data_IF_046011575969
#
_entry.id   IF_046011575969
#
_cell.length_a   1.000
_cell.length_b   1.000
_cell.length_c   1.000
_cell.angle_alpha   90.00
_cell.angle_beta   90.00
_cell.angle_gamma   90.00
#
_symmetry.space_group_name_H-M   'P 1'
#
loop_
_entity.id
_entity.type
_entity.pdbx_description
1 polymer ?
#
# COMPACT_ATOMS: atom_id res chain seq x y z
N UNK A 1 39.82 -9.94 32.88
CA UNK A 1 38.05 -9.56 32.51
C UNK A 1 38.20 -9.71 31.01
N UNK A 2 37.13 -10.48 30.32
CA UNK A 2 37.62 -10.47 28.97
C UNK A 2 36.95 -10.11 28.23
N UNK A 3 35.82 -8.76 29.08
CA UNK A 3 34.71 -7.66 28.08
C UNK A 3 34.83 -6.58 28.54
N UNK A 4 35.69 -6.29 29.54
CA UNK A 4 36.22 -4.80 29.57
C UNK A 4 36.10 -4.12 28.43
N UNK A 5 36.80 -4.48 27.18
CA UNK A 5 36.92 -3.31 26.22
C UNK A 5 35.40 -3.09 25.32
N UNK A 6 34.57 -3.90 25.88
CA UNK A 6 33.50 -3.76 25.41
C UNK A 6 32.32 -2.72 25.78
N UNK A 7 32.35 -1.38 25.58
CA UNK A 7 32.18 -0.49 26.43
C UNK A 7 32.32 0.67 24.90
N UNK A 8 31.14 1.81 24.71
CA UNK A 8 30.98 2.51 23.69
C UNK A 8 31.49 2.47 22.34
N UNK A 9 31.05 1.08 21.87
CA UNK A 9 31.40 0.56 20.62
C UNK A 9 30.28 1.06 19.81
N UNK A 10 29.10 1.78 19.98
CA UNK A 10 27.89 2.08 19.41
C UNK A 10 26.80 3.03 20.20
N UNK A 11 26.42 4.53 19.04
CA UNK A 11 25.64 4.78 19.88
C UNK A 11 23.91 4.21 19.93
N UNK A 12 23.75 4.29 21.47
CA UNK A 12 21.94 3.75 21.38
C UNK A 12 21.20 4.96 21.94
N UNK A 13 19.97 4.80 21.20
CA UNK A 13 18.48 5.72 21.37
C UNK A 13 17.61 5.00 22.26
N UNK A 14 17.26 5.31 23.22
CA UNK A 14 16.85 4.68 24.83
C UNK A 14 15.30 6.08 24.71
N UNK A 15 14.42 5.70 24.77
CA UNK A 15 13.40 6.56 25.22
C UNK A 15 12.88 6.35 26.86
N UNK A 16 13.71 6.95 27.94
CA UNK A 16 13.10 7.48 28.96
C UNK A 16 11.68 7.87 29.15
N UNK A 17 10.47 7.72 30.05
CA UNK A 17 9.33 8.16 30.40
C UNK A 17 9.40 8.41 31.87
N UNK A 18 8.31 9.57 32.35
CA UNK A 18 8.31 10.21 33.64
C UNK A 18 7.02 10.17 33.89
N UNK A 19 6.30 10.30 35.03
CA UNK A 19 5.31 11.19 35.62
C UNK A 19 5.60 12.42 35.70
N UNK A 20 5.04 13.20 35.20
CA UNK A 20 4.73 14.83 35.61
C UNK A 20 3.95 15.05 36.43
N UNK A 21 4.28 15.41 37.52
CA UNK A 21 3.47 16.28 38.77
C UNK A 21 3.22 17.52 39.28
N UNK A 22 2.00 18.13 38.91
CA UNK A 22 1.96 19.15 38.73
C UNK A 22 2.26 19.96 39.86
N UNK A 23 3.25 21.14 39.98
CA UNK A 23 3.30 22.07 41.47
C UNK A 23 2.94 23.47 41.36
N UNK A 24 2.20 23.79 42.63
CA UNK A 24 1.70 25.24 43.35
C UNK A 24 0.16 24.73 42.49
N UNK A 25 -0.20 26.19 41.90
CA UNK A 25 -1.73 26.29 40.81
C UNK A 25 -1.62 26.05 39.62
N UNK A 26 -0.54 25.29 39.21
CA UNK A 26 -0.36 25.03 37.75
C UNK A 26 -1.16 23.92 37.00
N UNK A 27 -2.09 23.14 37.97
CA UNK A 27 -3.29 22.25 37.79
C UNK A 27 -4.53 22.93 37.94
N UNK A 28 -4.44 23.95 38.76
CA UNK A 28 -5.70 24.93 38.12
C UNK A 28 -5.99 25.65 37.04
N UNK A 29 -4.58 25.86 36.72
CA UNK A 29 -4.85 27.28 35.38
C UNK A 29 -4.72 26.23 33.78
N UNK A 30 -4.21 24.86 34.42
CA UNK A 30 -4.96 23.51 33.21
C UNK A 30 -5.95 23.43 32.99
N UNK A 31 -6.78 22.94 34.47
CA UNK A 31 -8.23 23.16 34.19
C UNK A 31 -8.98 24.05 33.88
N UNK A 32 -8.86 25.48 34.18
CA UNK A 32 -9.55 26.56 33.65
C UNK A 32 -9.36 26.98 32.48
N UNK A 33 -7.98 26.84 31.55
CA UNK A 33 -8.20 27.06 30.59
C UNK A 33 -8.11 26.05 29.74
N UNK A 34 -9.04 24.35 30.29
CA UNK A 34 -9.71 23.42 29.41
C UNK A 34 -8.37 22.64 28.65
N UNK A 35 -7.52 22.44 28.93
CA UNK A 35 -6.47 21.93 27.69
C UNK A 35 -6.91 20.49 27.63
N UNK A 36 -6.71 20.10 28.75
CA UNK A 36 -7.21 18.59 28.69
C UNK A 36 -8.30 18.21 27.88
N UNK A 37 -9.05 18.98 27.57
CA UNK A 37 -10.25 18.46 27.14
C UNK A 37 -10.20 18.85 25.14
N UNK A 38 -9.40 20.58 25.34
CA UNK A 38 -9.36 20.38 23.94
C UNK A 38 -8.12 19.07 23.23
N UNK A 39 -7.06 18.70 23.95
CA UNK A 39 -6.11 17.69 23.72
C UNK A 39 -7.12 16.71 23.32
N UNK A 40 -8.09 16.19 24.04
CA UNK A 40 -8.93 14.68 23.94
C UNK A 40 -9.44 15.08 22.50
N UNK A 41 -10.15 16.14 22.50
CA UNK A 41 -11.14 16.24 21.75
C UNK A 41 -9.85 16.47 20.57
N UNK A 42 -9.41 16.66 20.40
CA UNK A 42 -7.63 16.99 19.19
C UNK A 42 -7.45 15.48 18.81
N UNK A 43 -7.26 14.56 19.53
CA UNK A 43 -6.46 13.27 19.34
C UNK A 43 -7.75 12.55 18.67
N UNK A 44 -9.23 12.77 19.20
CA UNK A 44 -10.37 12.02 18.51
C UNK A 44 -10.10 12.72 16.88
N UNK A 45 -10.31 13.34 17.08
CA UNK A 45 -10.56 14.74 15.52
C UNK A 45 -9.42 13.45 14.75
N UNK A 46 -7.88 13.74 15.01
CA UNK A 46 -7.07 13.01 14.34
C UNK A 46 -7.17 12.24 13.71
N UNK A 47 -8.06 10.85 14.40
CA UNK A 47 -8.08 9.96 14.08
C UNK A 47 -9.12 9.74 12.98
N UNK A 48 -10.19 10.80 13.19
CA UNK A 48 -11.30 10.65 11.69
C UNK A 48 -10.36 11.56 10.65
N UNK A 49 -9.96 12.27 10.59
CA UNK A 49 -8.58 13.24 9.65
C UNK A 49 -7.65 12.25 9.42
N UNK A 50 -7.23 11.02 10.04
CA UNK A 50 -6.46 10.57 9.28
C UNK A 50 -7.04 9.19 8.04
N UNK A 51 -8.04 8.93 8.61
CA UNK A 51 -9.38 7.95 7.92
C UNK A 51 -9.39 8.98 6.43
N UNK A 52 -9.96 10.20 6.30
CA UNK A 52 -9.76 11.41 5.35
C UNK A 52 -8.52 11.22 4.35
N UNK A 53 -7.14 11.44 4.95
CA UNK A 53 -6.19 11.32 4.59
C UNK A 53 -6.11 9.94 3.36
N UNK A 54 -6.11 9.00 4.28
CA UNK A 54 -6.09 7.59 3.89
C UNK A 54 -6.82 7.21 2.70
N UNK A 55 -8.05 7.88 2.40
CA UNK A 55 -9.11 8.04 1.17
C UNK A 55 -8.41 8.62 0.21
N UNK A 56 -8.12 10.24 0.68
CA UNK A 56 -7.36 10.75 -0.30
C UNK A 56 -6.34 10.18 -0.66
N UNK A 57 -5.28 9.46 -0.30
CA UNK A 57 -4.25 8.99 -0.95
C UNK A 57 -4.12 7.86 -1.68
N UNK A 58 -5.71 6.66 -1.71
CA UNK A 58 -5.95 5.52 -2.33
C UNK A 58 -6.37 6.13 -3.45
N UNK A 59 -7.40 7.52 -3.62
CA UNK A 59 -7.88 8.19 -4.98
C UNK A 59 -6.40 8.76 -5.62
N UNK A 60 -5.28 9.33 -4.79
CA UNK A 60 -4.49 10.06 -5.63
C UNK A 60 -3.88 8.31 -6.12
N UNK A 61 -3.48 7.21 -5.17
CA UNK A 61 -2.75 6.22 -6.00
C UNK A 61 -3.71 5.82 -7.32
N UNK A 62 -4.70 5.52 -7.00
CA UNK A 62 -5.78 4.82 -8.14
C UNK A 62 -5.64 5.75 -9.69
N UNK A 63 -5.64 7.37 -9.40
CA UNK A 63 -5.15 7.76 -10.77
C UNK A 63 -3.97 7.92 -11.15
N UNK A 64 -2.88 8.22 -10.49
CA UNK A 64 -1.56 7.99 -10.40
C UNK A 64 -1.15 6.48 -11.83
N UNK A 65 -1.67 5.24 -10.70
CA UNK A 65 -1.66 4.03 -11.73
C UNK A 65 -2.02 3.78 -12.72
N UNK A 66 -3.21 4.37 -12.92
CA UNK A 66 -3.87 4.39 -14.56
C UNK A 66 -2.87 4.86 -15.31
N UNK A 67 -1.81 5.81 -15.60
CA UNK A 67 -0.46 5.91 -16.00
C UNK A 67 0.56 5.09 -16.33
N UNK A 68 0.55 4.69 -15.36
CA UNK A 68 1.68 3.79 -15.46
C UNK A 68 2.28 2.40 -16.57
N UNK A 69 3.11 2.77 -17.21
CA UNK A 69 3.50 1.52 -18.45
C UNK A 69 5.17 1.38 -18.24
N UNK A 70 4.29 0.00 -17.89
CA UNK A 70 5.91 -0.76 -17.48
C UNK A 70 6.60 -1.35 -19.08
N UNK A 71 7.95 -1.24 -19.05
CA UNK A 71 8.37 -1.27 -20.06
C UNK A 71 9.44 -3.02 -20.45
N UNK A 72 9.49 -3.49 -19.30
CA UNK A 72 10.25 -4.43 -19.08
C UNK A 72 9.90 -5.99 -18.47
N UNK A 73 8.62 -6.22 -19.11
CA UNK A 73 8.10 -7.00 -18.61
C UNK A 73 8.21 -8.16 -19.17
N UNK A 74 7.94 -8.47 -20.21
CA UNK A 74 8.88 -9.12 -21.08
C UNK A 74 9.89 -10.03 -20.89
N UNK A 75 11.31 -9.38 -20.80
CA UNK A 75 12.20 -9.12 -20.31
C UNK A 75 12.30 -9.46 -18.34
N UNK A 76 11.45 -9.50 -17.60
CA UNK A 76 11.44 -9.79 -16.48
C UNK A 76 10.70 -11.22 -16.72
N UNK A 77 9.61 -11.54 -17.18
CA UNK A 77 9.58 -13.06 -17.38
C UNK A 77 10.28 -13.66 -17.63
N UNK A 78 11.08 -13.54 -18.93
CA UNK A 78 11.85 -14.53 -19.49
C UNK A 78 13.17 -14.85 -18.56
N UNK A 79 13.66 -13.58 -17.76
CA UNK A 79 14.32 -14.11 -16.89
C UNK A 79 14.04 -14.77 -15.12
N UNK A 80 12.87 -14.40 -15.06
CA UNK A 80 12.00 -15.06 -13.56
C UNK A 80 11.93 -16.62 -14.03
N UNK A 81 11.34 -17.06 -15.37
CA UNK A 81 11.16 -17.96 -15.57
C UNK A 81 12.29 -18.84 -15.72
N UNK A 82 13.75 -18.35 -16.16
CA UNK A 82 14.86 -19.18 -16.53
C UNK A 82 15.58 -19.44 -14.94
N UNK A 83 15.06 -18.16 -13.87
CA UNK A 83 15.72 -18.16 -12.74
C UNK A 83 15.29 -19.05 -11.71
N UNK A 84 13.50 -19.29 -11.97
CA UNK A 84 12.97 -20.32 -11.49
C UNK A 84 13.45 -22.18 -11.51
N UNK A 85 13.76 -21.74 -12.45
CA UNK A 85 14.58 -23.50 -13.26
C UNK A 85 15.79 -23.12 -12.18
N UNK A 86 16.69 -22.51 -11.92
CA UNK A 86 17.77 -22.50 -11.68
C UNK A 86 18.27 -21.33 -10.41
N UNK A 87 17.41 -21.54 -9.38
CA UNK A 87 17.50 -20.67 -8.49
C UNK A 87 18.64 -20.52 -8.10
N UNK A 88 19.78 -20.69 -8.33
CA UNK A 88 21.33 -21.09 -7.29
C UNK A 88 22.45 -20.41 -8.68
N UNK A 89 21.74 -19.95 -9.12
CA UNK A 89 22.11 -18.68 -10.60
C UNK A 89 22.28 -17.48 -9.94
N UNK A 90 23.64 -17.33 -9.65
CA UNK A 90 23.32 -15.65 -9.16
C UNK A 90 23.77 -15.04 -10.24
N UNK A 91 24.29 -15.25 -11.31
CA UNK A 91 23.64 -14.21 -12.79
C UNK A 91 22.14 -13.64 -12.53
N UNK A 92 21.73 -14.77 -12.99
CA UNK A 92 20.18 -14.55 -12.73
C UNK A 92 19.72 -13.82 -11.91
N UNK A 93 19.98 -14.52 -10.89
CA UNK A 93 19.84 -13.61 -9.09
C UNK A 93 19.75 -11.90 -9.51
N UNK A 94 21.28 -11.47 -9.99
CA UNK A 94 21.39 -10.21 -9.75
C UNK A 94 20.91 -9.47 -11.42
N UNK A 95 20.61 -10.59 -12.31
CA UNK A 95 19.94 -9.62 -13.29
C UNK A 95 18.06 -9.22 -13.18
N UNK A 96 17.45 -10.56 -12.13
CA UNK A 96 16.23 -9.95 -11.54
C UNK A 96 15.99 -9.10 -10.81
N UNK A 97 16.85 -8.88 -9.92
CA UNK A 97 17.18 -7.64 -9.48
C UNK A 97 17.50 -6.10 -9.60
N UNK A 98 18.07 -5.87 -10.63
CA UNK A 98 18.33 -5.33 -11.53
C UNK A 98 17.21 -4.71 -12.51
N UNK A 99 16.39 -5.84 -13.02
CA UNK A 99 15.24 -5.63 -13.37
C UNK A 99 14.12 -4.90 -12.57
N UNK A 100 14.10 -5.58 -11.28
CA UNK A 100 13.25 -5.17 -10.10
C UNK A 100 13.72 -3.86 -10.04
N UNK A 101 14.55 -3.23 -9.64
CA UNK A 101 14.87 -2.35 -9.80
C UNK A 101 14.25 -1.08 -10.71
N UNK A 102 15.10 -1.43 -12.33
CA UNK A 102 14.12 -0.97 -13.26
C UNK A 102 12.75 -0.91 -13.23
N UNK A 103 11.67 -1.73 -13.09
CA UNK A 103 10.62 -1.53 -13.14
C UNK A 103 9.96 -0.87 -11.85
N UNK A 104 10.77 -0.93 -10.94
CA UNK A 104 10.30 0.21 -9.25
C UNK A 104 10.04 1.25 -9.90
N UNK A 105 11.45 2.00 -10.38
CA UNK A 105 11.51 3.37 -11.09
C UNK A 105 10.27 4.01 -11.96
N UNK A 106 9.93 2.68 -12.79
CA UNK A 106 8.75 3.19 -13.84
C UNK A 106 7.70 3.68 -12.89
N UNK A 107 7.34 2.47 -12.30
CA UNK A 107 6.09 3.08 -11.19
C UNK A 107 6.06 4.30 -10.24
N UNK A 108 7.49 4.81 -9.60
CA UNK A 108 7.49 5.86 -9.00
C UNK A 108 8.01 7.17 -10.33
N UNK A 109 8.04 6.84 -11.08
CA UNK A 109 8.16 7.96 -12.34
C UNK A 109 7.12 9.51 -12.37
N UNK A 110 5.86 9.09 -12.56
CA UNK A 110 4.57 9.70 -12.91
C UNK A 110 4.87 10.47 -11.55
N UNK A 111 5.25 10.80 -10.66
CA UNK A 111 5.49 11.26 -9.19
C UNK A 111 7.22 11.98 -9.27
N UNK A 112 7.94 11.63 -9.96
CA UNK A 112 9.19 12.10 -10.21
C UNK A 112 9.42 13.03 -10.68
N UNK A 113 10.53 14.41 -10.81
CA UNK A 113 11.07 15.43 -11.23
C UNK A 113 10.49 15.04 -12.89
N UNK A 114 9.30 16.22 -13.11
CA UNK A 114 9.20 16.11 -14.68
C UNK A 114 7.88 15.50 -15.11
N UNK A 115 7.48 14.25 -13.99
CA UNK A 115 6.42 13.61 -14.05
C UNK A 115 4.81 14.39 -14.07
N UNK A 116 4.11 13.67 -14.30
CA UNK A 116 2.65 14.55 -14.29
C UNK A 116 2.40 14.76 -12.84
N UNK A 117 2.19 13.52 -12.00
CA UNK A 117 2.06 13.68 -10.76
C UNK A 117 2.65 14.80 -9.72
N UNK A 118 3.72 15.09 -10.35
CA UNK A 118 5.00 15.88 -9.33
C UNK A 118 4.16 17.07 -8.24
N UNK A 119 3.46 17.68 -9.04
CA UNK A 119 2.82 19.12 -8.22
C UNK A 119 1.55 18.57 -7.06
N UNK A 120 1.15 17.55 -7.76
CA UNK A 120 -0.16 16.86 -6.67
C UNK A 120 0.75 16.06 -5.41
N UNK A 121 1.90 15.44 -5.64
CA UNK A 121 2.65 14.64 -5.26
C UNK A 121 2.93 15.78 -3.85
N UNK A 122 3.89 16.54 -4.16
CA UNK A 122 3.98 17.86 -3.01
C UNK A 122 2.96 18.32 -2.30
N UNK A 123 2.29 18.47 -2.93
CA UNK A 123 0.65 18.99 -1.88
C UNK A 123 0.52 17.79 -1.14
N UNK A 124 0.48 16.70 -1.45
CA UNK A 124 0.09 15.46 -0.16
C UNK A 124 0.51 15.58 0.96
N UNK A 125 1.78 16.52 0.95
CA UNK A 125 2.78 16.34 2.22
C UNK A 125 2.91 18.02 2.93
N UNK A 126 2.11 18.29 1.98
CA UNK A 126 2.09 20.28 2.65
C UNK A 126 1.39 20.77 3.19
N UNK A 127 1.82 21.86 3.66
CA UNK A 127 0.52 23.15 4.94
C UNK A 127 -0.75 23.26 3.78
N UNK A 128 -0.54 23.06 2.19
CA UNK A 128 -1.39 23.88 1.67
C UNK A 128 -2.63 22.20 1.47
N UNK A 129 -2.53 21.40 1.74
CA UNK A 129 -3.29 20.28 1.90
C UNK A 129 -4.70 20.38 2.76
N UNK A 130 -4.03 21.09 4.25
CA UNK A 130 -5.09 21.46 5.19
C UNK A 130 -5.64 23.79 4.90
N UNK A 131 -5.15 23.99 4.17
CA UNK A 131 -5.24 25.46 3.67
C UNK A 131 -4.32 26.23 2.83
N UNK A 132 -4.82 26.69 2.05
CA UNK A 132 -3.89 27.40 0.94
C UNK A 132 -4.21 28.68 1.06
N UNK A 133 -3.69 29.85 2.01
CA UNK A 133 -4.08 30.89 2.45
C UNK A 133 -5.21 30.91 2.75
N UNK A 134 -5.99 31.89 1.94
CA UNK A 134 -7.36 32.20 2.37
C UNK A 134 -8.31 31.45 1.64
N UNK A 135 -7.86 30.39 0.83
CA UNK A 135 -8.48 29.48 0.43
C UNK A 135 -8.62 27.52 1.33
N UNK A 136 -9.87 27.23 0.80
CA UNK A 136 -9.93 25.73 1.33
C UNK A 136 -8.83 24.94 0.79
N UNK A 137 -8.06 24.00 2.21
CA UNK A 137 -7.26 23.03 1.87
C UNK A 137 -7.87 21.72 0.45
N UNK A 138 -6.45 21.18 0.00
CA UNK A 138 -7.06 20.13 -0.69
C UNK A 138 -8.01 18.84 -0.08
N UNK A 139 -7.63 18.95 1.02
CA UNK A 139 -8.53 17.68 1.83
C UNK A 139 -10.38 18.38 1.77
N UNK A 140 -10.48 19.75 2.18
CA UNK A 140 -11.72 20.05 1.90
C UNK A 140 -12.62 20.25 1.13
N UNK A 141 -11.69 20.32 -0.32
CA UNK A 141 -11.87 20.77 -1.18
C UNK A 141 -12.43 19.04 -1.83
N UNK A 142 -11.39 17.87 -1.76
CA UNK A 142 -11.81 16.81 -2.22
C UNK A 142 -13.42 16.17 -1.42
N UNK A 143 -13.68 16.27 0.02
CA UNK A 143 -14.35 16.13 0.97
C UNK A 143 -15.75 16.99 0.46
N UNK A 144 -15.80 17.85 -0.39
CA UNK A 144 -16.89 18.74 -0.99
C UNK A 144 -16.94 18.08 -2.09
N UNK A 145 -16.11 17.76 -3.27
CA UNK A 145 -16.66 16.82 -4.32
C UNK A 145 -17.32 15.53 -4.23
N UNK A 146 -16.78 14.55 -2.73
CA UNK A 146 -17.56 13.41 -2.61
C UNK A 146 -19.20 13.46 -1.81
N UNK A 147 -18.98 14.38 -0.82
CA UNK A 147 -20.49 13.62 0.05
C UNK A 147 -21.14 15.34 0.15
N UNK A 148 -20.60 16.96 -0.75
CA UNK A 148 -20.98 18.11 -0.53
C UNK A 148 -20.37 19.23 0.95
N UNK A 149 -20.97 20.14 0.66
CA UNK A 149 -20.54 21.32 1.65
C UNK A 149 -21.32 20.83 2.94
N UNK A 150 -22.33 20.15 3.13
CA UNK A 150 -22.57 19.69 4.25
C UNK A 150 -22.00 18.60 5.05
N UNK A 151 -20.75 18.08 4.93
CA UNK A 151 -20.24 17.29 5.53
C UNK A 151 -19.93 17.07 6.69
N UNK A 152 -19.81 16.36 7.52
CA UNK A 152 -19.45 16.39 9.05
C UNK A 152 -18.01 16.43 9.01
N UNK A 153 -17.19 15.75 8.16
CA UNK A 153 -15.54 15.77 7.72
C UNK A 153 -15.45 16.96 7.82
N UNK A 154 -15.58 18.22 7.01
CA UNK A 154 -15.16 19.40 7.02
C UNK A 154 -15.15 19.70 8.56
N UNK A 155 -16.11 19.96 9.02
CA UNK A 155 -15.49 20.23 10.34
C UNK A 155 -14.59 19.75 11.22
N UNK A 156 -14.54 18.51 11.08
CA UNK A 156 -13.17 17.45 11.46
C UNK A 156 -11.46 18.45 11.02
N UNK A 157 -11.90 18.64 9.68
CA UNK A 157 -10.64 19.54 9.23
C UNK A 157 -10.36 20.66 10.13
N UNK A 158 -11.45 21.33 9.96
CA UNK A 158 -11.50 23.06 10.36
C UNK A 158 -10.14 23.06 12.05
N UNK A 159 -10.32 21.90 12.86
CA UNK A 159 -9.58 22.25 13.78
C UNK A 159 -7.92 21.78 13.35
N UNK A 160 -7.28 21.36 11.62
CA UNK A 160 -6.59 21.21 11.55
C UNK A 160 -5.39 22.08 10.58
N UNK A 161 -6.07 23.45 10.46
CA UNK A 161 -5.73 24.14 9.46
C UNK A 161 -4.45 25.03 9.73
N UNK A 162 -4.42 25.34 11.65
CA UNK A 162 -3.03 25.85 11.93
C UNK A 162 -1.96 25.06 12.57
N UNK A 163 -2.45 23.79 12.37
CA UNK A 163 -1.67 22.75 13.07
C UNK A 163 -1.70 21.52 12.20
N UNK A 164 -1.38 21.73 10.82
CA UNK A 164 -0.76 20.77 9.87
C UNK A 164 0.61 19.99 10.25
N UNK A 165 1.31 20.38 11.14
CA UNK A 165 2.22 19.59 11.89
C UNK A 165 1.77 18.17 12.86
N UNK A 166 1.24 18.40 12.91
CA UNK A 166 0.25 16.98 14.03
C UNK A 166 0.84 16.32 12.56
N UNK A 167 0.78 16.07 11.79
CA UNK A 167 0.77 15.02 10.86
C UNK A 167 2.04 14.53 9.93
N UNK A 168 3.22 15.21 10.91
CA UNK A 168 4.21 15.26 10.30
C UNK A 168 5.02 13.39 10.38
N UNK A 169 4.83 13.19 11.21
CA UNK A 169 4.90 11.86 11.50
C UNK A 169 4.43 10.52 10.43
N UNK A 170 3.05 11.07 10.49
CA UNK A 170 2.20 10.41 9.35
C UNK A 170 2.54 10.48 7.81
N UNK A 171 2.49 11.86 7.23
CA UNK A 171 3.45 11.81 6.27
C UNK A 171 4.50 11.50 6.00
N UNK A 172 5.68 11.47 7.49
CA UNK A 172 6.81 10.60 6.90
C UNK A 172 6.64 9.01 6.59
N UNK A 173 5.51 8.15 7.48
CA UNK A 173 5.22 7.45 7.29
C UNK A 173 4.75 6.83 5.73
N UNK A 174 3.58 7.96 5.57
CA UNK A 174 2.74 7.84 3.87
C UNK A 174 4.30 8.06 2.63
N UNK A 175 5.21 9.05 3.26
CA UNK A 175 5.81 8.74 2.43
C UNK A 175 6.82 7.70 1.49
N UNK A 176 7.00 6.93 2.55
CA UNK A 176 8.00 5.36 2.41
C UNK A 176 7.07 4.42 1.15
N UNK A 177 5.60 4.67 1.37
CA UNK A 177 4.67 4.31 0.34
C UNK A 177 4.73 4.39 -1.22
N UNK A 178 5.54 5.74 -1.45
CA UNK A 178 6.05 5.97 -2.74
C UNK A 178 7.32 5.69 -3.15
N UNK A 179 8.36 5.15 -2.36
CA UNK A 179 9.52 4.74 -2.56
C UNK A 179 9.86 4.13 -3.61
N UNK A 180 10.77 3.81 -4.51
CA UNK A 180 11.34 2.99 -5.80
C UNK A 180 12.52 2.00 -4.92
N UNK A 181 12.51 2.25 -3.77
CA UNK A 181 13.85 1.31 -2.46
C UNK A 181 13.58 0.02 -2.60
N UNK A 182 14.31 -0.94 -2.56
CA UNK A 182 13.87 -2.36 -2.09
C UNK A 182 13.38 -2.62 -0.66
N UNK A 183 11.94 -1.82 -0.45
CA UNK A 183 11.13 -1.60 1.03
C UNK A 183 9.38 -2.23 0.74
N UNK A 184 9.99 -3.33 1.96
CA UNK A 184 8.28 -3.86 2.03
C UNK A 184 7.28 -3.08 2.20
N UNK A 185 7.13 -1.85 2.91
CA UNK A 185 6.45 -0.30 2.72
C UNK A 185 5.93 0.27 1.48
N UNK A 186 6.81 -0.15 0.55
CA UNK A 186 6.97 0.95 -0.71
C UNK A 186 5.34 -0.39 -1.55
N UNK A 187 4.72 0.30 -2.37
CA UNK A 187 3.96 0.02 -3.05
C UNK A 187 4.51 -0.81 -4.66
N UNK A 188 5.54 0.34 -5.32
CA UNK A 188 6.63 -0.49 -6.27
C UNK A 188 7.28 -1.88 -5.66
N UNK A 189 7.24 -2.02 -4.22
CA UNK A 189 7.92 -2.82 -4.11
C UNK A 189 6.93 -4.41 -4.11
N UNK A 190 5.25 -4.01 -3.90
CA UNK A 190 4.13 -5.06 -3.78
C UNK A 190 4.16 -5.20 -5.29
N UNK A 191 3.74 -4.47 -5.92
CA UNK A 191 3.68 -4.71 -7.41
C UNK A 191 4.87 -5.41 -7.98
N UNK A 192 6.13 -5.11 -7.71
CA UNK A 192 6.85 -6.01 -8.73
C UNK A 192 7.80 -6.87 -8.04
N UNK A 193 8.00 -7.28 -6.75
CA UNK A 193 8.56 -7.97 -5.88
C UNK A 193 7.15 -9.71 -5.27
N UNK A 194 6.05 -8.98 -5.18
CA UNK A 194 4.92 -9.74 -4.94
C UNK A 194 4.02 -9.85 -5.89
N UNK A 195 3.47 -9.19 -6.28
CA UNK A 195 2.41 -9.03 -7.57
C UNK A 195 2.97 -10.05 -8.68
N UNK A 196 3.85 -9.25 -9.10
CA UNK A 196 4.54 -9.43 -10.64
C UNK A 196 5.09 -11.09 -10.81
N UNK A 197 5.41 -11.46 -10.08
CA UNK A 197 5.63 -13.12 -9.71
C UNK A 197 4.42 -14.25 -9.74
N UNK A 198 3.82 -13.82 -8.61
CA UNK A 198 2.81 -14.27 -8.83
C UNK A 198 1.64 -14.41 -9.98
N UNK A 199 1.80 -13.85 -10.15
CA UNK A 199 0.61 -13.18 -11.99
C UNK A 199 1.24 -14.16 -12.55
N UNK A 200 2.87 -13.83 -12.89
CA UNK A 200 3.38 -15.18 -13.83
C UNK A 200 3.55 -16.43 -13.61
N UNK A 201 3.16 -16.59 -12.45
CA UNK A 201 3.31 -17.65 -11.72
C UNK A 201 1.78 -18.63 -12.30
N UNK A 202 0.69 -17.46 -11.68
CA UNK A 202 -0.70 -17.80 -12.43
C UNK A 202 -0.70 -18.22 -13.88
N UNK A 203 -0.14 -17.15 -14.50
CA UNK A 203 -0.25 -17.42 -16.26
C UNK A 203 0.25 -19.01 -16.56
N UNK A 204 1.24 -19.24 -15.98
CA UNK A 204 2.13 -20.41 -16.29
C UNK A 204 1.27 -22.28 -15.67
N UNK A 205 0.60 -21.87 -14.71
CA UNK A 205 -0.26 -22.67 -14.19
C UNK A 205 -1.50 -22.67 -15.44
N UNK A 206 -2.15 -21.83 -15.80
CA UNK A 206 -3.31 -21.54 -17.15
C UNK A 206 -2.87 -22.28 -17.91
N UNK A 207 -1.86 -21.81 -19.00
CA UNK A 207 -0.76 -22.34 -19.51
C UNK A 207 -0.53 -23.79 -19.60
N UNK A 208 -0.54 -24.43 -18.79
CA UNK A 208 -0.45 -26.09 -17.95
C UNK A 208 -1.73 -26.24 -18.27
N UNK A 209 -2.38 -26.23 -17.79
CA UNK A 209 -4.39 -26.82 -17.40
C UNK A 209 -4.39 -26.61 -19.16
N UNK A 210 -4.61 -25.21 -19.58
CA UNK A 210 -4.62 -25.65 -21.43
C UNK A 210 -3.94 -26.47 -22.36
N UNK A 211 -3.16 -27.06 -21.91
CA UNK A 211 -2.19 -28.16 -22.41
C UNK A 211 -2.49 -29.62 -21.75
N UNK A 212 -2.81 -29.77 -20.99
CA UNK A 212 -3.09 -30.77 -20.21
C UNK A 212 -4.43 -31.43 -19.87
N UNK A 213 -5.36 -30.41 -19.74
CA UNK A 213 -6.89 -30.53 -18.94
C UNK A 213 -7.88 -29.29 -20.20
N UNK A 214 -7.27 -29.35 -21.40
CA UNK A 214 -8.36 -28.37 -22.33
C UNK A 214 -9.52 -28.38 -22.00
N UNK A 215 -10.50 -29.64 -21.88
CA UNK A 215 -11.75 -29.51 -21.34
C UNK A 215 -11.84 -28.71 -20.20
N UNK A 216 -11.20 -28.46 -19.30
CA UNK A 216 -11.61 -27.94 -18.03
C UNK A 216 -11.26 -26.08 -18.03
N UNK A 217 -9.94 -25.84 -19.00
CA UNK A 217 -9.69 -24.65 -19.56
C UNK A 217 -11.06 -23.86 -20.09
N UNK A 218 -11.43 -24.74 -20.91
CA UNK A 218 -12.42 -24.19 -21.33
C UNK A 218 -14.01 -23.58 -20.74
N UNK A 219 -14.08 -25.08 -19.92
CA UNK A 219 -14.92 -24.63 -18.55
C UNK A 219 -14.41 -23.37 -17.97
N UNK A 220 -13.34 -22.69 -17.63
CA UNK A 220 -12.27 -21.62 -16.59
C UNK A 220 -12.89 -20.56 -17.88
N UNK A 221 -12.40 -20.63 -19.30
CA UNK A 221 -12.76 -19.13 -19.53
C UNK A 221 -13.75 -19.12 -20.01
N UNK A 222 -15.08 -20.28 -19.79
CA UNK A 222 -16.85 -19.62 -20.33
C UNK A 222 -17.17 -19.45 -18.56
N UNK A 223 -16.74 -19.10 -17.53
CA UNK A 223 -17.10 -19.07 -16.26
C UNK A 223 -16.51 -17.37 -16.04
N UNK A 224 -14.92 -17.46 -16.52
CA UNK A 224 -14.41 -16.10 -16.30
C UNK A 224 -15.07 -15.24 -16.97
N UNK A 225 -15.40 -15.21 -18.66
CA UNK A 225 -16.19 -14.73 -19.55
C UNK A 225 -17.73 -14.45 -19.26
N UNK A 226 -18.41 -15.36 -18.70
CA UNK A 226 -19.44 -15.12 -18.23
C UNK A 226 -19.84 -14.38 -17.00
N UNK A 227 -18.99 -13.97 -16.41
CA UNK A 227 -18.83 -13.21 -15.15
C UNK A 227 -17.95 -11.65 -15.67
N UNK A 228 -17.89 -11.35 -17.10
CA UNK A 228 -17.91 -9.97 -17.95
C UNK A 228 -16.43 -9.80 -17.08
N UNK A 229 -15.56 -10.67 -17.00
CA UNK A 229 -13.92 -10.37 -17.02
C UNK A 229 -13.26 -11.05 -18.24
N UNK A 230 -12.72 -9.77 -18.83
CA UNK A 230 -11.68 -10.02 -20.23
C UNK A 230 -10.96 -11.07 -19.82
N UNK A 231 -10.81 -11.84 -20.21
CA UNK A 231 -9.88 -13.11 -20.41
C UNK A 231 -8.61 -12.62 -20.86
N UNK A 232 -8.40 -11.59 -21.81
CA UNK A 232 -6.57 -11.61 -21.97
C UNK A 232 -6.22 -10.78 -20.66
N UNK A 233 -7.48 -10.48 -19.59
CA UNK A 233 -6.23 -9.67 -18.35
C UNK A 233 -5.49 -11.09 -17.34
N UNK A 234 -6.09 -12.48 -17.25
CA UNK A 234 -5.73 -13.16 -16.73
C UNK A 234 -5.16 -14.54 -17.59
N UNK A 235 -4.71 -14.13 -19.24
CA UNK A 235 -4.12 -14.96 -19.93
C UNK A 235 -2.83 -14.27 -20.63
N UNK A 236 -2.51 -13.04 -21.09
CA UNK A 236 -1.66 -12.81 -21.74
C UNK A 236 -0.94 -11.59 -20.50
N UNK A 237 0.45 -11.61 -20.43
CA UNK A 237 1.22 -10.65 -19.62
C UNK A 237 1.00 -8.94 -19.86
N UNK A 238 0.87 -8.69 -20.84
CA UNK A 238 0.68 -7.30 -20.70
C UNK A 238 -0.66 -6.99 -20.10
N UNK A 239 -1.78 -8.04 -19.76
CA UNK A 239 -3.09 -7.66 -18.94
C UNK A 239 -2.53 -7.12 -17.58
N UNK A 240 -1.21 -7.63 -17.33
CA UNK A 240 -0.49 -7.06 -16.28
C UNK A 240 -0.87 -5.86 -15.48
N UNK A 241 -0.76 -4.85 -16.71
CA UNK A 241 -0.47 -3.60 -16.73
C UNK A 241 -2.34 -2.74 -16.12
N UNK A 242 -3.09 -3.70 -15.87
CA UNK A 242 -4.36 -3.54 -15.28
C UNK A 242 -4.63 -4.21 -14.00
N UNK A 243 -3.50 -4.71 -13.89
CA UNK A 243 -3.55 -5.03 -12.16
C UNK A 243 -2.34 -4.22 -11.57
N UNK A 244 -2.17 -3.31 -12.43
CA UNK A 244 -1.60 -2.05 -11.17
C UNK A 244 -2.26 -1.28 -9.92
N UNK A 245 -3.77 -0.79 -10.31
CA UNK A 245 -4.43 -0.56 -10.06
C UNK A 245 -5.13 -1.49 -8.45
N UNK A 246 -6.09 -0.85 -7.60
CA UNK A 246 -6.56 -1.38 -6.55
C UNK A 246 -7.89 -2.51 -7.19
N UNK A 247 -8.74 -1.88 -7.68
CA UNK A 247 -9.85 -2.30 -8.23
C UNK A 247 -9.76 -3.49 -9.38
N UNK A 248 -8.14 -3.53 -10.11
CA UNK A 248 -7.96 -4.16 -11.02
C UNK A 248 -7.68 -5.55 -10.59
N UNK A 249 -6.82 -5.49 -9.24
CA UNK A 249 -5.82 -6.73 -8.23
C UNK A 249 -7.60 -7.01 -7.50
N UNK A 250 -8.13 -6.28 -7.08
CA UNK A 250 -9.92 -6.75 -6.71
C UNK A 250 -10.71 -7.61 -7.56
N UNK A 251 -10.68 -7.14 -8.77
CA UNK A 251 -11.55 -7.64 -10.11
C UNK A 251 -10.82 -9.42 -9.94
N UNK A 252 -8.96 -9.60 -10.33
CA UNK A 252 -8.16 -10.24 -10.36
C UNK A 252 -8.47 -11.41 -9.25
N UNK A 253 -8.76 -10.85 -8.17
CA UNK A 253 -8.60 -11.88 -6.91
C UNK A 253 -10.23 -12.49 -6.71
N UNK A 254 -10.68 -11.58 -6.76
CA UNK A 254 -12.30 -12.30 -6.54
C UNK A 254 -12.95 -13.06 -7.61
N UNK A 255 -12.19 -13.19 -8.84
CA UNK A 255 -12.87 -13.64 -10.02
C UNK A 255 -11.64 -14.94 -10.33
N UNK A 256 -10.00 -15.02 -10.64
CA UNK A 256 -9.76 -15.94 -10.70
C UNK A 256 -9.50 -16.87 -9.82
N UNK A 257 -9.62 -16.11 -8.04
CA UNK A 257 -9.96 -17.59 -7.17
C UNK A 257 -11.13 -18.77 -6.99
N UNK A 258 -12.22 -17.74 -8.18
CA UNK A 258 -12.64 -19.05 -8.78
C UNK A 258 -12.36 -20.19 -9.64
N UNK A 259 -11.69 -19.78 -10.66
CA UNK A 259 -11.09 -20.79 -11.66
C UNK A 259 -9.84 -21.55 -11.31
N UNK A 260 -8.97 -20.71 -9.96
CA UNK A 260 -8.04 -21.72 -9.48
C UNK A 260 -8.54 -22.84 -8.13
N UNK A 261 -10.17 -21.65 -7.44
CA UNK A 261 -10.48 -22.89 -6.36
C UNK A 261 -11.45 -24.25 -6.99
N UNK A 262 -11.69 -23.76 -8.25
CA UNK A 262 -12.10 -24.75 -9.00
C UNK A 262 -10.78 -25.67 -9.66
N UNK A 263 -9.72 -25.07 -10.23
CA UNK A 263 -8.85 -25.70 -10.84
C UNK A 263 -7.99 -27.07 -9.38
N UNK A 264 -7.92 -26.71 -8.19
CA UNK A 264 -7.49 -26.87 -6.93
C UNK A 264 -8.74 -28.10 -6.67
N UNK A 265 -9.79 -28.44 -6.68
CA UNK A 265 -10.74 -28.82 -6.41
C UNK A 265 -11.01 -30.05 -7.59
N UNK A 266 -10.41 -29.77 -8.71
CA UNK A 266 -10.35 -30.59 -10.22
C UNK A 266 -9.19 -31.56 -9.98
N UNK A 267 -8.10 -30.71 -9.84
CA UNK A 267 -6.50 -31.23 -9.42
C UNK A 267 -6.84 -32.41 -8.37
N UNK A 268 -7.30 -32.36 -7.21
CA UNK A 268 -7.35 -32.60 -6.07
C UNK A 268 -8.27 -34.06 -6.10
N UNK A 269 -8.96 -33.84 -7.54
CA UNK A 269 -10.19 -35.17 -8.14
C UNK A 269 -8.85 -35.76 -9.08
N UNK A 270 -7.90 -35.73 -9.81
CA UNK A 270 -6.91 -36.35 -10.62
C UNK A 270 -5.41 -36.67 -9.90
N UNK A 271 -5.31 -36.29 -8.28
CA UNK A 271 -4.39 -36.91 -7.55
C UNK A 271 -2.94 -35.68 -8.30
N UNK A 272 -3.07 -34.69 -8.75
CA UNK A 272 -2.12 -34.10 -8.93
C UNK A 272 -1.59 -33.10 -7.73
N UNK A 273 -0.60 -33.51 -7.56
CA UNK A 273 0.02 -32.72 -6.56
C UNK A 273 0.87 -31.35 -6.68
N UNK A 274 -0.03 -30.20 -6.47
CA UNK A 274 1.18 -28.51 -6.90
C UNK A 274 0.34 -27.55 -5.57
N UNK A 275 1.41 -27.27 -4.75
CA UNK A 275 1.70 -26.32 -3.79
C UNK A 275 1.31 -24.94 -4.30
N UNK A 276 -0.34 -24.09 -4.33
CA UNK A 276 -0.36 -22.57 -5.08
C UNK A 276 -0.87 -21.71 -3.98
N UNK A 277 0.10 -20.68 -4.17
CA UNK A 277 -0.02 -19.36 -3.65
C UNK A 277 -0.87 -18.00 -3.98
N UNK A 278 -1.77 -18.43 -4.66
CA UNK A 278 -2.86 -17.91 -6.33
C UNK A 278 -2.88 -16.32 -5.93
N UNK A 279 -3.42 -15.54 -4.52
CA UNK A 279 -3.58 -14.82 -4.12
C UNK A 279 -2.73 -13.61 -4.30
N UNK A 280 -2.69 -12.21 -5.07
CA UNK A 280 -1.64 -11.49 -5.39
C UNK A 280 -2.35 -10.76 -4.17
N UNK A 281 -1.76 -9.62 -3.68
CA UNK A 281 -1.54 -8.94 -2.19
C UNK A 281 -2.93 -8.62 -2.45
N UNK A 282 -3.74 -8.66 -1.29
CA UNK A 282 -5.13 -8.14 -1.59
C UNK A 282 -5.26 -6.53 -0.81
N UNK A 283 -4.08 -5.58 -0.67
CA UNK A 283 -4.18 -4.26 -0.57
C UNK A 283 -2.95 -3.86 -0.75
N UNK A 284 -3.10 -2.96 -2.38
CA UNK A 284 -1.60 -2.97 -2.36
C UNK A 284 -0.64 -1.05 -1.51
N UNK A 285 -1.52 -0.78 -0.33
CA UNK A 285 -1.61 0.64 0.11
C UNK A 285 -1.82 0.48 1.30
N UNK A 286 -1.63 -0.68 2.28
CA UNK A 286 -1.94 -0.96 3.21
C UNK A 286 -0.09 -0.68 4.17
N UNK A 287 -0.44 0.01 5.51
CA UNK A 287 0.30 0.24 6.04
C UNK A 287 0.58 -0.59 7.07
N UNK A 288 2.08 -1.73 7.36
CA UNK A 288 1.72 -3.10 8.40
C UNK A 288 2.03 -2.39 10.02
N UNK A 289 2.46 -1.52 10.07
CA UNK A 289 1.97 -0.44 11.42
C UNK A 289 0.86 -0.27 11.82
N UNK A 290 -0.01 -0.19 11.54
CA UNK A 290 -1.10 -0.33 12.36
C UNK A 290 -1.14 -1.25 13.33
N UNK A 291 -0.50 -1.39 14.45
CA UNK A 291 -0.73 -1.75 15.76
C UNK A 291 -1.55 -1.47 16.44
N UNK A 292 -3.05 -1.90 17.20
CA UNK A 292 -3.91 -1.23 17.99
C UNK A 292 -3.24 -1.41 19.17
N UNK A 293 -2.05 -0.29 19.87
CA UNK A 293 -1.46 -0.30 21.07
C UNK A 293 -1.78 1.03 21.31
N UNK A 294 -3.32 1.86 21.49
CA UNK A 294 -3.68 2.21 22.45
C UNK A 294 -4.46 1.47 23.55
N UNK A 295 -4.18 0.99 23.93
CA UNK A 295 -5.00 0.25 25.07
C UNK A 295 -5.71 2.00 25.72
N UNK A 296 -7.22 1.93 26.08
CA UNK A 296 -7.70 2.93 26.62
C UNK A 296 -7.11 2.81 28.33
N UNK A 297 -6.84 3.74 29.03
CA UNK A 297 -6.81 3.67 30.27
C UNK A 297 -8.31 3.78 30.94
N UNK A 298 -8.24 2.33 31.00
CA UNK A 298 -9.07 1.85 32.26
C UNK A 298 -8.63 2.73 33.64
N UNK A 299 -9.49 3.65 34.22
CA UNK A 299 -10.45 4.25 35.27
C UNK A 299 -11.01 3.21 36.38
N UNK A 300 -9.66 2.70 37.04
CA UNK A 300 -10.32 1.69 38.33
C UNK A 300 -10.55 2.90 39.38
N UNK A 301 -11.63 2.99 38.95
CA UNK A 301 -12.20 3.62 40.47
C UNK A 301 -11.95 2.95 42.07
#
# INVERSE_FOLDING_TARGET
MLFQDFTHLYPLSKTVRFELKPIGKTLEHIHAKNFLNQDETMADMYQKVKAILDDYHRDFIADMMGEVKLTKLVEFYDVYLKFRKNPKDDGLQKQLKDLQAVLRKEIVKPIGNGGKYKADYDRLFGAKLFKDGKELGDLAKFVIAQEGESSPKLAHLAHFEKFSTYFTGFHDNRKNMYSDEDKHTAIAYRLIHENLPRFIDNLQILATIKQKHSALYDQIINELTASGLDVSLASHLDGYHNLLTQEGITAYNTRPCLAVSVARQVLARYKVSMSLSIVITTNIATNPNVSPNYAPYTNKS
#
